data_IF_604369092580
#
_entry.id   IF_604369092580
#
_cell.length_a   1.000
_cell.length_b   1.000
_cell.length_c   1.000
_cell.angle_alpha   90.00
_cell.angle_beta   90.00
_cell.angle_gamma   90.00
#
_symmetry.space_group_name_H-M   'P 1'
#
loop_
_entity.id
_entity.type
_entity.pdbx_description
1 polymer ?
#
# COMPACT_ATOMS: atom_id res chain seq x y z
N UNK A 1 19.29 -15.19 29.70
CA UNK A 1 18.08 -14.59 29.08
C UNK A 1 16.59 -15.05 29.78
N UNK A 2 16.26 -13.72 30.03
CA UNK A 2 14.75 -13.73 30.81
C UNK A 2 13.91 -14.40 29.47
N UNK A 3 13.16 -15.53 29.96
CA UNK A 3 11.85 -16.07 28.92
C UNK A 3 11.08 -14.74 28.98
N UNK A 4 10.91 -14.70 27.67
CA UNK A 4 9.80 -13.63 27.15
C UNK A 4 8.23 -14.81 27.01
N UNK A 5 7.44 -14.02 27.73
CA UNK A 5 6.00 -14.27 27.89
C UNK A 5 4.78 -13.42 27.90
N UNK A 6 4.22 -14.25 27.18
CA UNK A 6 2.78 -12.72 27.59
C UNK A 6 2.58 -11.76 25.94
N UNK A 7 1.73 -10.82 26.18
CA UNK A 7 1.75 -9.78 25.60
C UNK A 7 3.18 -8.84 25.38
N UNK A 8 3.56 -8.17 25.03
CA UNK A 8 4.54 -6.87 25.01
C UNK A 8 4.26 -6.11 23.60
N UNK A 9 4.92 -4.54 24.44
CA UNK A 9 4.75 -3.88 23.36
C UNK A 9 6.47 -3.10 23.08
N UNK A 10 6.30 -3.35 22.09
CA UNK A 10 8.00 -3.03 21.31
C UNK A 10 7.74 -2.11 20.64
N UNK A 11 8.98 -0.91 20.59
CA UNK A 11 9.51 0.03 19.69
C UNK A 11 10.67 0.14 18.49
N UNK A 12 11.12 -1.39 19.04
CA UNK A 12 11.76 -1.58 17.63
C UNK A 12 12.27 -3.11 17.26
N UNK A 13 12.39 -3.54 15.61
CA UNK A 13 11.65 -4.67 15.84
C UNK A 13 13.47 -5.13 15.72
N UNK A 14 14.40 -3.93 15.99
CA UNK A 14 16.08 -4.81 15.96
C UNK A 14 16.13 -5.41 17.02
N UNK A 15 15.10 -5.57 18.18
CA UNK A 15 15.14 -6.76 19.48
C UNK A 15 14.29 -7.67 18.95
N UNK A 16 13.21 -8.43 17.73
CA UNK A 16 13.32 -9.19 17.49
C UNK A 16 13.59 -9.84 16.22
N UNK A 17 14.40 -11.41 15.96
CA UNK A 17 14.76 -12.04 15.13
C UNK A 17 13.87 -11.91 13.64
N UNK A 18 14.79 -11.68 12.88
CA UNK A 18 14.14 -11.28 11.72
C UNK A 18 13.54 -12.23 11.11
N UNK A 19 13.87 -13.94 11.48
CA UNK A 19 13.25 -14.72 11.37
C UNK A 19 11.82 -15.41 12.03
N UNK A 20 11.60 -14.95 13.01
CA UNK A 20 10.46 -15.51 13.79
C UNK A 20 9.43 -14.47 13.23
N UNK A 21 9.96 -13.34 12.90
CA UNK A 21 9.02 -12.12 12.39
C UNK A 21 8.64 -12.70 11.20
N UNK A 22 9.62 -12.94 10.09
CA UNK A 22 9.39 -13.05 8.54
C UNK A 22 8.46 -14.35 8.87
N UNK A 23 8.29 -15.34 9.81
CA UNK A 23 7.48 -16.43 9.54
C UNK A 23 6.12 -16.13 9.91
N UNK A 24 5.73 -14.98 10.27
CA UNK A 24 4.44 -14.58 10.57
C UNK A 24 3.93 -13.73 9.80
N UNK A 25 4.90 -12.63 8.81
CA UNK A 25 4.45 -12.25 7.83
C UNK A 25 4.32 -12.75 6.93
N UNK A 26 4.81 -14.16 6.41
CA UNK A 26 4.49 -14.69 5.48
C UNK A 26 5.68 -13.92 4.37
N UNK A 27 5.05 -14.38 2.97
CA UNK A 27 6.09 -13.96 1.91
C UNK A 27 5.21 -12.96 1.66
N UNK A 28 4.88 -11.82 2.43
CA UNK A 28 4.59 -10.21 2.24
C UNK A 28 5.54 -9.41 1.95
N UNK A 29 5.88 -8.70 1.09
CA UNK A 29 7.50 -8.40 1.29
C UNK A 29 7.39 -6.53 2.24
N UNK A 30 6.15 -6.07 1.78
CA UNK A 30 5.96 -5.01 2.66
C UNK A 30 6.01 -5.05 4.10
N UNK A 31 5.70 -6.32 4.50
CA UNK A 31 5.32 -6.45 6.32
C UNK A 31 6.66 -7.29 6.33
N UNK A 32 7.81 -7.80 5.69
CA UNK A 32 8.82 -8.22 6.11
C UNK A 32 9.57 -7.59 7.18
N UNK A 33 10.54 -8.32 8.07
CA UNK A 33 11.84 -7.69 9.13
C UNK A 33 11.88 -6.43 8.19
N UNK A 34 12.98 -6.92 7.02
CA UNK A 34 13.88 -6.22 6.25
C UNK A 34 13.06 -5.00 6.20
N UNK A 35 11.62 -4.70 5.77
CA UNK A 35 10.93 -3.64 4.85
C UNK A 35 10.55 -2.66 6.34
N UNK A 36 10.08 -3.15 7.05
CA UNK A 36 9.56 -2.14 8.36
C UNK A 36 10.90 -1.89 9.27
N UNK A 37 11.54 -2.47 9.32
CA UNK A 37 12.64 -2.15 9.83
C UNK A 37 13.89 -1.26 9.10
N UNK A 38 13.30 -1.34 7.96
CA UNK A 38 14.51 -0.22 6.70
C UNK A 38 13.66 0.72 6.97
N UNK A 39 12.49 1.25 7.41
CA UNK A 39 11.83 2.21 7.38
C UNK A 39 12.13 3.17 8.74
N UNK A 40 12.57 2.34 9.64
CA UNK A 40 12.66 2.92 11.43
C UNK A 40 13.95 3.05 11.30
N UNK A 41 15.00 2.10 10.83
CA UNK A 41 16.44 2.78 10.74
C UNK A 41 17.07 3.98 9.45
N UNK A 42 15.84 4.30 9.03
CA UNK A 42 16.39 5.31 8.11
C UNK A 42 15.55 6.66 8.30
N UNK A 43 14.89 6.55 9.52
CA UNK A 43 14.25 7.62 10.00
C UNK A 43 13.00 8.31 9.37
N UNK A 44 12.29 7.09 8.59
CA UNK A 44 11.44 7.82 7.64
C UNK A 44 9.73 7.50 8.36
N UNK A 45 9.66 6.40 9.21
CA UNK A 45 9.15 6.28 10.14
C UNK A 45 9.34 6.68 11.92
N UNK A 46 9.33 7.48 12.09
CA UNK A 46 9.81 7.93 13.70
C UNK A 46 9.29 8.74 14.03
N UNK A 47 9.45 9.07 15.26
CA UNK A 47 8.23 10.47 16.13
C UNK A 47 8.41 11.44 15.76
N UNK A 48 9.65 11.48 15.32
CA UNK A 48 9.76 13.02 14.69
C UNK A 48 9.15 13.04 13.05
N UNK A 49 8.78 12.13 12.17
CA UNK A 49 7.90 12.05 11.49
C UNK A 49 6.56 11.57 11.56
N UNK A 50 6.29 11.49 13.42
CA UNK A 50 4.98 11.08 13.59
C UNK A 50 4.10 9.59 13.65
N UNK A 51 5.51 9.34 13.58
CA UNK A 51 5.01 7.53 13.11
C UNK A 51 5.71 6.70 14.12
N UNK A 52 5.78 6.94 15.27
CA UNK A 52 6.32 6.59 16.52
C UNK A 52 5.94 4.99 16.71
N UNK A 53 6.75 3.76 16.24
CA UNK A 53 6.91 2.60 16.34
C UNK A 53 6.46 2.00 17.80
N UNK A 54 5.01 1.14 18.18
CA UNK A 54 4.57 0.81 19.19
C UNK A 54 4.28 -0.65 18.88
N UNK A 55 5.22 -1.67 18.31
CA UNK A 55 4.57 -3.33 17.99
C UNK A 55 3.43 -4.14 18.95
N UNK A 56 2.86 -4.50 18.60
CA UNK A 56 2.48 -5.60 19.92
C UNK A 56 2.79 -6.86 19.41
N UNK A 57 3.27 -7.15 20.18
CA UNK A 57 3.67 -9.07 20.30
C UNK A 57 3.65 -9.76 21.45
N UNK A 58 3.12 -10.86 20.75
CA UNK A 58 2.59 -12.28 22.01
C UNK A 58 3.90 -12.77 21.92
N UNK A 59 4.32 -13.57 22.77
CA UNK A 59 5.62 -14.39 23.21
C UNK A 59 4.87 -15.37 23.70
N UNK A 60 5.47 -16.63 23.57
CA UNK A 60 5.06 -18.12 24.20
C UNK A 60 6.37 -18.57 24.48
N UNK A 61 6.61 -19.34 25.59
CA UNK A 61 7.96 -19.85 25.82
C UNK A 61 9.11 -19.00 25.25
N UNK A 62 9.56 -18.08 24.68
CA UNK A 62 10.18 -17.07 24.05
C UNK A 62 10.03 -17.43 22.51
N UNK A 63 9.51 -18.03 22.05
CA UNK A 63 8.67 -17.56 20.71
C UNK A 63 7.74 -16.98 20.41
N UNK A 64 7.68 -15.97 19.15
CA UNK A 64 6.65 -15.06 18.90
C UNK A 64 5.88 -15.86 18.44
N UNK A 65 4.85 -15.70 18.68
CA UNK A 65 3.64 -16.08 18.44
C UNK A 65 2.74 -15.61 17.46
N UNK A 66 2.40 -14.59 17.79
CA UNK A 66 1.77 -13.46 17.13
C UNK A 66 2.25 -12.22 17.40
N UNK A 67 2.15 -10.83 16.22
CA UNK A 67 2.55 -9.87 15.96
C UNK A 67 1.99 -8.87 15.35
N UNK A 68 1.81 -7.28 15.65
CA UNK A 68 0.82 -6.32 15.03
C UNK A 68 1.77 -5.35 14.46
N UNK A 69 1.95 -4.93 13.93
CA UNK A 69 2.80 -3.69 13.23
C UNK A 69 1.24 -2.62 13.59
N UNK A 70 1.98 -1.74 15.02
CA UNK A 70 1.58 -0.41 14.94
C UNK A 70 2.20 0.46 15.59
N UNK A 71 1.46 1.73 15.47
CA UNK A 71 2.05 2.71 15.63
C UNK A 71 1.18 3.90 16.37
N UNK A 72 2.02 4.77 17.02
CA UNK A 72 1.47 6.06 17.66
C UNK A 72 1.43 7.27 16.64
N UNK A 73 0.21 7.63 16.28
CA UNK A 73 0.29 8.80 15.21
C UNK A 73 -0.12 10.15 15.58
N UNK A 74 0.85 11.00 15.42
CA UNK A 74 0.67 12.48 15.75
C UNK A 74 -0.29 13.40 14.93
N UNK A 75 0.13 12.77 13.61
CA UNK A 75 -1.11 13.23 12.63
C UNK A 75 -1.66 12.13 11.45
N UNK A 76 -2.37 12.24 10.33
CA UNK A 76 -2.91 11.55 9.42
C UNK A 76 -2.05 11.29 7.93
N UNK A 77 -0.87 12.25 7.74
CA UNK A 77 -0.37 11.74 6.84
C UNK A 77 0.05 10.95 6.61
N UNK A 78 0.31 9.91 5.28
CA UNK A 78 1.26 8.82 5.00
C UNK A 78 0.05 7.42 4.98
N UNK A 79 -1.44 7.94 5.26
CA UNK A 79 -2.27 6.46 6.00
C UNK A 79 -2.82 6.18 4.32
N UNK A 80 -3.00 6.95 3.78
CA UNK A 80 -4.15 7.14 2.37
C UNK A 80 -5.67 6.45 2.82
N UNK A 81 -6.37 6.79 4.05
CA UNK A 81 -7.53 6.62 4.57
C UNK A 81 -7.67 7.74 5.27
N UNK A 82 -8.37 8.78 4.52
CA UNK A 82 -8.73 9.71 4.97
C UNK A 82 -9.49 10.42 6.21
N UNK A 83 -9.05 10.53 7.34
CA UNK A 83 -10.19 10.77 8.73
C UNK A 83 -10.15 12.21 9.00
N UNK A 84 -9.70 12.90 8.16
CA UNK A 84 -9.60 14.30 8.26
C UNK A 84 -10.52 15.67 9.00
N UNK A 85 -11.75 14.48 8.61
CA UNK A 85 -13.04 15.26 9.04
C UNK A 85 -13.45 14.99 10.44
N UNK A 86 -13.13 13.60 10.66
CA UNK A 86 -12.93 12.90 12.48
C UNK A 86 -12.35 14.08 13.02
N UNK A 87 -11.17 14.05 12.38
CA UNK A 87 -10.13 14.99 13.42
C UNK A 87 -10.41 16.47 13.78
N UNK A 88 -11.15 17.26 12.56
CA UNK A 88 -11.71 18.26 12.81
C UNK A 88 -12.97 17.94 13.56
N UNK A 89 -13.67 17.19 13.52
CA UNK A 89 -14.92 17.23 14.43
C UNK A 89 -14.67 17.35 16.17
N UNK A 90 -13.72 16.10 16.28
CA UNK A 90 -12.91 16.25 17.26
C UNK A 90 -12.29 17.87 17.97
N UNK A 91 -12.24 18.39 17.16
CA UNK A 91 -11.29 19.96 17.30
C UNK A 91 -12.62 20.61 17.41
N UNK A 92 -13.39 20.72 16.77
CA UNK A 92 -14.58 21.78 17.27
C UNK A 92 -15.58 21.82 18.39
N UNK A 93 -15.48 20.33 19.01
CA UNK A 93 -15.83 19.99 20.30
C UNK A 93 -14.68 19.98 21.13
N UNK A 94 -13.94 20.73 21.19
CA UNK A 94 -12.85 20.27 21.83
C UNK A 94 -12.14 19.14 22.70
N UNK A 95 -11.88 18.66 22.22
CA UNK A 95 -11.33 17.29 22.04
C UNK A 95 -9.88 16.87 21.56
N UNK A 96 -9.29 16.48 21.93
CA UNK A 96 -8.03 15.72 21.05
C UNK A 96 -7.88 14.45 20.35
N UNK A 97 -8.06 14.41 19.10
CA UNK A 97 -7.80 13.15 17.86
C UNK A 97 -6.62 13.06 17.75
N UNK A 98 -5.40 13.34 18.25
CA UNK A 98 -4.12 12.84 18.35
C UNK A 98 -3.60 12.90 19.65
N UNK A 99 -2.59 11.70 20.02
CA UNK A 99 -1.87 11.10 19.19
C UNK A 99 -3.56 10.06 19.32
N UNK A 100 -3.40 9.25 18.54
CA UNK A 100 -4.04 7.86 17.59
C UNK A 100 -3.54 6.48 17.50
N UNK A 101 -4.35 5.34 17.29
CA UNK A 101 -3.36 4.16 17.28
C UNK A 101 -3.38 3.38 15.97
N UNK A 102 -2.12 2.98 15.18
CA UNK A 102 -2.68 3.20 13.79
C UNK A 102 -2.12 1.86 13.49
N UNK A 103 -2.89 0.22 13.18
CA UNK A 103 -1.71 -0.65 12.31
C UNK A 103 -1.93 -0.41 10.55
N UNK A 104 -1.14 -0.30 10.16
CA UNK A 104 -0.53 -0.02 8.52
C UNK A 104 0.79 -0.24 8.59
N UNK A 105 1.30 -0.58 6.82
CA UNK A 105 2.03 -0.35 6.91
C UNK A 105 2.34 0.90 6.12
N UNK A 106 3.46 1.86 7.15
CA UNK A 106 3.57 2.94 6.79
C UNK A 106 3.97 3.59 4.94
N UNK A 107 3.11 4.74 4.80
CA UNK A 107 3.35 5.41 3.01
C UNK A 107 3.18 4.06 2.58
N UNK A 108 1.89 3.25 2.78
CA UNK A 108 1.81 1.84 1.73
C UNK A 108 0.44 1.41 1.93
N UNK A 109 -0.32 1.96 0.61
CA UNK A 109 -1.99 1.65 0.93
C UNK A 109 -1.99 0.16 0.00
N UNK A 110 -1.56 -0.35 1.11
CA UNK A 110 -1.50 -2.45 0.24
C UNK A 110 -2.79 -3.07 1.10
N UNK A 111 -3.13 -3.87 0.45
CA UNK A 111 -4.22 -5.06 1.29
C UNK A 111 -3.07 -6.10 2.03
N UNK A 112 -3.10 -6.02 3.24
CA UNK A 112 -1.79 -7.06 3.56
C UNK A 112 -2.88 -7.90 4.73
N UNK A 113 -2.19 -8.86 5.70
CA UNK A 113 -2.43 -9.19 7.10
C UNK A 113 -1.97 -8.10 8.37
N UNK A 114 -2.97 -8.14 9.12
CA UNK A 114 -2.67 -6.61 9.91
C UNK A 114 -2.70 -7.40 10.96
N UNK A 115 -3.03 -8.35 11.36
CA UNK A 115 -2.82 -9.81 12.77
C UNK A 115 -2.17 -10.62 12.52
N UNK A 116 -0.33 -10.66 12.66
CA UNK A 116 0.54 -11.68 12.01
C UNK A 116 0.56 -12.76 12.78
N UNK A 117 -0.29 -13.90 12.96
CA UNK A 117 -0.44 -14.84 13.60
C UNK A 117 -0.71 -16.47 12.73
N UNK A 118 -0.46 -17.43 13.30
CA UNK A 118 -0.47 -18.59 12.43
C UNK A 118 -1.84 -19.48 12.61
N UNK A 119 -2.53 -19.11 14.26
CA UNK A 119 -3.77 -19.64 14.39
C UNK A 119 -4.83 -18.44 14.95
N UNK A 120 -6.06 -18.72 15.08
CA UNK A 120 -7.08 -17.81 15.37
C UNK A 120 -7.23 -17.11 16.71
N UNK A 121 -6.72 -18.26 17.95
CA UNK A 121 -6.58 -18.00 19.33
C UNK A 121 -6.12 -16.82 19.14
N UNK A 122 -4.55 -17.00 18.49
CA UNK A 122 -3.30 -15.82 18.87
C UNK A 122 -3.72 -14.43 18.34
N UNK A 123 -4.41 -14.59 17.16
CA UNK A 123 -5.05 -13.22 16.02
C UNK A 123 -6.01 -12.43 17.24
N UNK A 124 -6.70 -13.39 17.96
CA UNK A 124 -7.99 -13.00 18.96
C UNK A 124 -7.44 -12.36 19.96
N UNK A 125 -6.16 -12.85 20.65
CA UNK A 125 -5.76 -12.77 21.60
C UNK A 125 -4.94 -10.94 21.67
N UNK A 126 -3.98 -11.10 20.24
CA UNK A 126 -3.59 -9.60 19.71
C UNK A 126 -4.46 -8.65 19.47
N UNK A 127 -5.79 -8.78 19.19
CA UNK A 127 -6.46 -7.77 18.88
C UNK A 127 -7.05 -7.08 19.84
N UNK A 128 -7.12 -8.30 21.38
CA UNK A 128 -8.13 -7.77 22.39
C UNK A 128 -7.00 -7.26 23.59
N UNK A 129 -5.97 -6.99 23.15
CA UNK A 129 -4.62 -6.84 23.24
C UNK A 129 -4.80 -4.95 23.24
N UNK A 130 -4.88 -5.23 21.44
CA UNK A 130 -4.38 -3.69 20.94
C UNK A 130 -5.52 -2.80 20.95
N UNK A 131 -7.04 -3.18 21.60
CA UNK A 131 -8.06 -2.48 22.63
C UNK A 131 -8.09 -2.28 23.46
N UNK A 132 -7.31 -2.93 24.42
CA UNK A 132 -6.77 -2.94 25.67
C UNK A 132 -5.68 -1.90 25.36
N UNK A 133 -4.89 -1.62 25.19
CA UNK A 133 -3.51 -1.00 25.34
C UNK A 133 -4.12 0.46 24.49
N UNK A 134 -5.36 0.90 23.60
CA UNK A 134 -6.09 2.20 23.12
C UNK A 134 -6.84 2.53 24.13
N UNK A 135 -6.90 1.62 25.20
CA UNK A 135 -7.95 2.63 26.32
C UNK A 135 -7.20 2.82 27.23
N UNK A 136 -5.89 2.38 27.75
CA UNK A 136 -5.19 2.15 28.82
C UNK A 136 -4.08 2.97 28.69
N UNK A 137 -3.83 3.76 27.24
CA UNK A 137 -2.67 4.76 26.74
C UNK A 137 -4.23 5.71 26.97
N UNK A 138 -5.08 5.73 26.87
CA UNK A 138 -6.62 7.25 26.34
C UNK A 138 -6.43 7.76 25.10
N UNK A 139 -5.95 7.06 24.00
CA UNK A 139 -5.43 7.49 22.93
C UNK A 139 -7.55 7.90 22.10
N UNK A 140 -7.48 8.20 21.28
CA UNK A 140 -8.63 8.83 20.66
C UNK A 140 -9.26 7.65 19.89
N UNK A 141 -8.37 6.94 19.28
CA UNK A 141 -8.99 5.48 18.16
C UNK A 141 -7.72 4.52 17.82
N UNK A 142 -8.21 3.53 17.46
CA UNK A 142 -7.20 2.65 16.64
C UNK A 142 -8.07 2.56 15.51
N UNK A 143 -6.93 2.51 14.44
CA UNK A 143 -7.32 2.21 13.12
C UNK A 143 -6.77 1.24 12.35
N UNK A 144 -7.17 0.03 11.66
CA UNK A 144 -6.45 -0.89 11.02
C UNK A 144 -6.68 -0.67 9.59
N UNK A 145 -5.69 -0.18 9.22
CA UNK A 145 -5.87 -0.14 7.32
C UNK A 145 -5.42 -1.02 6.66
N UNK A 146 -6.20 -1.46 5.52
CA UNK A 146 -6.17 -2.42 4.55
C UNK A 146 -5.93 -3.84 5.19
N UNK A 147 -6.78 -4.01 5.95
CA UNK A 147 -6.67 -6.01 6.17
C UNK A 147 -7.17 -6.80 5.20
N UNK A 148 -6.62 -7.84 5.11
CA UNK A 148 -7.47 -9.10 4.30
C UNK A 148 -8.16 -9.45 4.96
N UNK A 149 -9.55 -9.82 3.71
CA UNK A 149 -10.73 -10.43 3.90
C UNK A 149 -10.67 -11.15 5.15
N UNK A 150 -10.10 -12.33 5.25
CA UNK A 150 -10.47 -13.26 6.78
C UNK A 150 -10.28 -12.47 8.30
N UNK A 151 -9.62 -11.03 8.09
CA UNK A 151 -9.15 -10.65 9.25
C UNK A 151 -10.41 -9.57 9.41
N UNK A 152 -11.60 -9.10 8.54
CA UNK A 152 -12.38 -8.02 8.30
C UNK A 152 -13.37 -8.90 9.59
N UNK A 153 -13.54 -9.89 9.38
CA UNK A 153 -14.53 -10.33 10.44
C UNK A 153 -14.25 -10.53 11.75
N UNK A 154 -13.07 -10.50 12.20
CA UNK A 154 -12.38 -10.73 13.49
C UNK A 154 -12.43 -8.75 14.20
N UNK A 155 -12.41 -7.97 13.28
CA UNK A 155 -12.63 -6.82 13.29
C UNK A 155 -13.67 -6.60 13.85
N UNK A 156 -14.79 -7.09 12.94
CA UNK A 156 -15.84 -6.65 13.03
C UNK A 156 -16.67 -7.02 14.47
N UNK A 157 -16.39 -8.02 14.80
CA UNK A 157 -17.40 -8.96 15.71
C UNK A 157 -15.75 -8.82 17.24
N UNK A 158 -15.18 -7.53 17.15
CA UNK A 158 -14.27 -7.27 18.00
C UNK A 158 -15.22 -5.41 18.19
N UNK A 159 -16.23 -5.30 17.35
CA UNK A 159 -16.93 -3.71 17.47
C UNK A 159 -16.06 -2.99 17.05
N UNK A 160 -15.19 -3.01 16.12
CA UNK A 160 -14.89 -2.11 15.24
C UNK A 160 -15.60 -1.65 14.23
N UNK A 161 -16.20 -0.55 13.61
CA UNK A 161 -16.74 -0.10 12.65
C UNK A 161 -15.79 -0.29 11.47
N UNK A 162 -16.32 -1.09 10.29
CA UNK A 162 -15.40 -1.30 9.08
C UNK A 162 -16.12 0.07 8.00
N UNK A 163 -15.32 0.61 7.27
CA UNK A 163 -14.82 1.05 5.80
C UNK A 163 -14.55 1.33 4.91
N UNK A 164 -15.19 0.91 3.50
CA UNK A 164 -15.53 0.90 2.54
C UNK A 164 -14.61 1.53 1.85
N UNK A 165 -13.80 1.40 0.72
CA UNK A 165 -12.85 2.71 -0.14
C UNK A 165 -12.70 1.52 -1.42
N UNK A 166 -12.39 2.35 -2.60
CA UNK A 166 -11.84 1.90 -3.81
C UNK A 166 -10.58 1.72 -4.38
N UNK A 167 -9.64 0.90 -4.26
CA UNK A 167 -8.50 0.88 -5.25
C UNK A 167 -8.66 0.48 -6.79
N UNK A 168 -7.86 0.48 -7.89
CA UNK A 168 -7.65 0.09 -8.91
C UNK A 168 -6.16 -0.99 -9.59
N UNK A 169 -6.63 -2.17 -9.58
CA UNK A 169 -5.81 -3.43 -9.84
C UNK A 169 -5.95 -4.18 -10.77
N UNK A 170 -4.56 -4.07 -11.77
CA UNK A 170 -4.68 -4.83 -12.86
C UNK A 170 -4.53 -6.42 -12.81
N UNK A 171 -5.52 -7.23 -13.61
CA UNK A 171 -5.60 -9.17 -13.07
C UNK A 171 -4.57 -9.37 -14.59
N UNK A 172 -3.98 -10.21 -14.19
CA UNK A 172 -3.46 -11.01 -15.86
C UNK A 172 -4.19 -12.09 -15.43
N UNK A 173 -4.81 -12.32 -16.82
CA UNK A 173 -5.67 -13.46 -17.19
C UNK A 173 -5.22 -14.28 -18.49
N UNK A 174 -3.78 -14.61 -18.30
CA UNK A 174 -3.22 -15.29 -18.61
C UNK A 174 -2.78 -14.58 -20.15
N UNK A 175 -1.92 -13.75 -20.49
CA UNK A 175 -1.83 -12.83 -21.68
C UNK A 175 -0.59 -13.49 -22.24
N UNK A 176 -0.32 -13.66 -23.08
CA UNK A 176 0.71 -14.13 -23.74
C UNK A 176 1.94 -12.84 -23.62
N UNK A 177 1.23 -12.07 -23.92
CA UNK A 177 1.98 -10.53 -24.08
C UNK A 177 1.31 -9.32 -24.07
N UNK A 178 1.63 -8.35 -24.39
CA UNK A 178 1.05 -7.08 -24.31
C UNK A 178 0.01 -6.96 -25.19
N UNK A 179 0.15 -7.05 -26.12
CA UNK A 179 -0.69 -6.89 -27.19
C UNK A 179 -2.27 -7.72 -27.38
N UNK A 180 -2.00 -9.11 -26.87
CA UNK A 180 -2.70 -9.90 -26.27
C UNK A 180 -3.78 -9.28 -25.38
N UNK A 181 -3.07 -8.64 -24.34
CA UNK A 181 -3.63 -7.81 -22.81
C UNK A 181 -4.87 -6.51 -24.36
N UNK A 182 -4.13 -6.10 -24.69
CA UNK A 182 -4.85 -5.16 -25.91
C UNK A 182 -5.97 -5.67 -26.19
N UNK A 183 -5.93 -6.68 -26.89
CA UNK A 183 -7.00 -7.31 -27.05
C UNK A 183 -8.14 -7.31 -26.94
N UNK A 184 -7.70 -8.26 -25.70
CA UNK A 184 -9.43 -7.89 -24.81
C UNK A 184 -9.74 -6.58 -24.69
N UNK A 185 -8.93 -5.39 -24.87
CA UNK A 185 -9.19 -4.15 -24.74
C UNK A 185 -11.00 -3.21 -25.93
N UNK A 186 -11.90 -2.67 -25.53
CA UNK A 186 -12.18 -2.58 -26.67
C UNK A 186 -11.33 -1.22 -27.74
N UNK A 187 -12.00 -1.03 -28.73
CA UNK A 187 -11.29 -0.74 -29.80
C UNK A 187 -10.46 1.11 -29.61
N UNK A 188 -11.24 1.90 -28.60
CA UNK A 188 -11.14 3.21 -28.28
C UNK A 188 -9.90 3.15 -27.16
N UNK A 189 -9.89 2.08 -26.30
CA UNK A 189 -8.99 2.12 -25.20
C UNK A 189 -7.61 1.69 -25.54
N UNK A 190 -8.10 0.43 -26.36
CA UNK A 190 -6.87 0.21 -27.00
C UNK A 190 -5.95 1.14 -27.98
N UNK A 191 -6.56 1.95 -29.00
CA UNK A 191 -5.95 2.95 -29.91
C UNK A 191 -5.52 4.07 -28.71
N UNK A 192 -5.95 4.39 -27.90
CA UNK A 192 -5.66 5.24 -27.09
C UNK A 192 -4.15 5.19 -26.27
N UNK A 193 -4.28 4.09 -26.20
CA UNK A 193 -2.89 3.15 -25.35
C UNK A 193 -1.91 3.07 -26.44
N UNK A 194 -2.56 2.51 -27.63
CA UNK A 194 -0.99 2.49 -28.59
C UNK A 194 -0.66 3.98 -28.87
N UNK A 195 -1.71 4.58 -29.27
CA UNK A 195 -1.36 6.02 -29.16
C UNK A 195 -0.21 6.99 -28.13
N UNK A 196 -0.53 6.64 -27.11
CA UNK A 196 0.30 7.13 -25.73
C UNK A 196 1.52 6.58 -25.91
N UNK A 197 1.91 4.92 -26.28
CA UNK A 197 3.14 3.91 -25.92
C UNK A 197 3.71 4.83 -27.47
N UNK A 198 3.44 4.91 -28.52
CA UNK A 198 3.50 5.60 -29.47
C UNK A 198 4.46 6.94 -29.16
N UNK A 199 3.83 7.75 -28.67
CA UNK A 199 4.47 9.05 -28.14
C UNK A 199 5.67 8.95 -27.40
N UNK A 200 5.72 8.29 -26.47
CA UNK A 200 6.68 7.96 -26.08
C UNK A 200 8.06 7.35 -26.74
N UNK A 201 8.05 6.61 -27.52
CA UNK A 201 8.97 5.55 -28.37
C UNK A 201 9.19 6.93 -28.97
N UNK A 202 8.30 7.97 -30.03
CA UNK A 202 8.53 8.66 -31.14
C UNK A 202 9.61 10.15 -30.58
N UNK A 203 9.58 10.33 -29.27
CA UNK A 203 10.01 11.00 -28.42
C UNK A 203 12.02 10.49 -27.83
N UNK A 204 12.02 9.10 -28.45
CA UNK A 204 13.35 8.65 -28.39
C UNK A 204 13.54 8.05 -26.68
N UNK A 205 12.18 7.71 -26.12
CA UNK A 205 12.57 7.37 -24.40
C UNK A 205 12.20 5.45 -24.65
N UNK A 206 13.72 4.70 -24.32
CA UNK A 206 13.71 3.35 -24.02
C UNK A 206 13.99 3.30 -22.35
N UNK A 207 13.43 2.41 -22.34
CA UNK A 207 12.73 1.57 -20.88
C UNK A 207 13.96 0.15 -20.54
N UNK A 208 14.52 0.53 -19.30
CA UNK A 208 14.94 -1.06 -18.68
C UNK A 208 14.24 -1.21 -17.17
N UNK A 209 14.36 -2.58 -17.37
CA UNK A 209 13.65 -2.85 -15.70
C UNK A 209 15.13 -3.18 -14.68
N UNK A 210 15.08 -2.72 -14.05
CA UNK A 210 16.72 -3.33 -13.24
C UNK A 210 15.91 -3.87 -11.75
N UNK A 211 16.49 -5.09 -11.59
CA UNK A 211 15.92 -5.84 -10.08
C UNK A 211 17.29 -5.10 -8.92
N UNK A 212 16.53 -5.38 -8.27
CA UNK A 212 16.95 -4.19 -7.01
C UNK A 212 18.58 -4.83 -6.41
N UNK A 213 18.91 -5.75 -6.87
CA UNK A 213 20.46 -6.42 -7.32
C UNK A 213 21.30 -5.70 -8.52
N UNK A 214 20.72 -5.53 -9.49
CA UNK A 214 21.00 -4.59 -10.89
C UNK A 214 21.42 -3.44 -10.87
N UNK A 215 20.62 -2.80 -9.67
CA UNK A 215 20.18 -1.26 -9.59
C UNK A 215 21.62 -0.43 -9.06
N UNK A 216 22.15 -0.25 -9.69
CA UNK A 216 23.47 0.54 -9.10
C UNK A 216 23.18 1.74 -7.87
N UNK A 217 23.87 2.54 -7.25
CA UNK A 217 23.72 3.58 -6.56
C UNK A 217 23.18 4.75 -7.28
N UNK A 218 23.98 4.89 -8.38
CA UNK A 218 23.93 6.16 -9.12
C UNK A 218 21.84 5.86 -9.57
N UNK A 219 21.35 4.87 -9.74
CA UNK A 219 20.10 4.85 -10.37
C UNK A 219 18.80 4.72 -9.28
N UNK A 220 19.19 4.12 -7.47
CA UNK A 220 18.79 5.17 -6.89
C UNK A 220 18.73 6.35 -6.45
N UNK A 221 19.85 7.25 -6.67
CA UNK A 221 19.84 8.70 -6.20
C UNK A 221 19.29 9.12 -7.69
N UNK A 222 19.01 8.78 -8.78
CA UNK A 222 18.43 9.16 -9.87
C UNK A 222 17.05 8.97 -9.51
N UNK A 223 16.39 7.80 -8.94
CA UNK A 223 15.02 7.88 -8.87
C UNK A 223 14.92 8.39 -7.77
N UNK A 224 15.34 8.71 -6.55
CA UNK A 224 15.19 9.50 -5.48
C UNK A 224 15.25 10.84 -5.69
N UNK A 225 15.84 11.62 -6.99
CA UNK A 225 15.32 13.12 -7.42
C UNK A 225 14.33 12.67 -7.81
N UNK A 226 14.08 12.38 -8.45
CA UNK A 226 12.67 12.37 -9.40
C UNK A 226 11.51 12.32 -8.43
N UNK A 227 11.53 11.05 -7.58
CA UNK A 227 10.41 11.13 -6.74
C UNK A 227 10.02 12.04 -6.15
N UNK A 228 11.46 13.00 -5.36
CA UNK A 228 11.33 14.32 -4.33
C UNK A 228 10.58 15.22 -5.84
N UNK A 229 11.20 15.27 -7.30
CA UNK A 229 10.48 16.15 -8.06
C UNK A 229 8.70 16.29 -7.89
N UNK A 230 8.52 14.69 -8.06
CA UNK A 230 6.61 14.82 -7.95
C UNK A 230 6.29 15.40 -6.71
N UNK A 231 6.45 14.91 -5.36
CA UNK A 231 6.41 15.66 -4.45
C UNK A 231 6.34 16.74 -4.29
N UNK A 232 7.44 17.90 -4.77
CA UNK A 232 7.72 19.15 -5.06
C UNK A 232 6.42 20.06 -6.11
N UNK A 233 6.34 19.13 -6.83
CA UNK A 233 5.49 19.58 -7.98
C UNK A 233 4.08 19.64 -7.57
N UNK A 234 3.47 18.61 -6.32
CA UNK A 234 2.16 18.56 -5.66
C UNK A 234 2.14 19.48 -4.44
N UNK A 235 3.28 19.86 -3.86
CA UNK A 235 3.38 20.51 -2.83
C UNK A 235 3.47 20.25 -1.70
N UNK A 236 3.91 18.71 -1.61
CA UNK A 236 3.74 17.95 -0.68
C UNK A 236 5.57 17.97 -0.20
N UNK A 237 5.53 17.12 0.75
CA UNK A 237 7.17 16.52 1.39
C UNK A 237 7.35 15.23 1.13
N UNK A 238 8.00 15.00 0.58
CA UNK A 238 8.61 13.24 0.34
C UNK A 238 8.40 12.36 1.79
N UNK A 239 7.47 11.70 1.73
CA UNK A 239 7.74 10.52 2.90
C UNK A 239 9.31 9.21 3.28
N UNK A 240 9.92 9.44 2.32
CA UNK A 240 11.23 8.50 1.87
C UNK A 240 12.23 9.34 1.73
N UNK A 241 13.41 8.47 1.88
CA UNK A 241 14.99 8.93 1.83
C UNK A 241 15.32 8.16 1.02
N UNK A 242 16.48 8.57 0.33
CA UNK A 242 17.58 7.55 -0.42
C UNK A 242 17.96 6.90 0.69
N UNK A 243 18.32 7.03 1.78
CA UNK A 243 18.79 5.53 3.00
C UNK A 243 18.43 4.56 2.97
N UNK A 244 16.97 4.53 2.92
CA UNK A 244 15.54 3.78 2.96
C UNK A 244 15.75 3.17 1.92
N UNK A 245 15.63 3.37 0.50
CA UNK A 245 16.54 2.51 -0.48
C UNK A 245 17.23 2.17 -0.68
N UNK A 246 18.12 2.58 -0.37
CA UNK A 246 19.91 1.67 -0.40
C UNK A 246 19.67 0.98 0.57
N UNK A 247 18.83 0.58 1.98
CA UNK A 247 18.62 -0.06 2.96
C UNK A 247 17.63 -1.50 2.36
N UNK A 248 16.91 -0.98 1.49
CA UNK A 248 16.05 -2.21 0.28
C UNK A 248 17.07 -3.11 -0.16
N UNK A 249 17.82 -2.35 -1.45
CA UNK A 249 18.63 -2.58 -1.97
C UNK A 249 19.46 -3.85 -1.54
N UNK A 250 19.57 -3.64 -0.22
CA UNK A 250 21.15 -4.74 0.62
C UNK A 250 19.72 -5.77 1.07
N UNK A 251 19.08 -5.41 1.80
CA UNK A 251 18.53 -6.32 2.57
C UNK A 251 17.17 -7.27 1.63
N UNK A 252 16.80 -7.17 0.85
CA UNK A 252 16.30 -7.40 0.22
C UNK A 252 15.71 -6.85 -1.63
N UNK A 253 16.70 -7.42 -1.93
CA UNK A 253 16.96 -6.78 -3.55
C UNK A 253 16.00 -7.72 -4.81
N UNK A 254 16.09 -9.10 -3.92
CA UNK A 254 15.19 -9.95 -5.14
C UNK A 254 13.20 -9.16 -4.71
N UNK A 255 13.18 -8.33 -4.17
CA UNK A 255 11.53 -7.75 -4.02
C UNK A 255 11.54 -6.60 -4.47
N UNK A 256 13.01 -5.91 -5.48
CA UNK A 256 12.57 -4.38 -6.26
C UNK A 256 12.99 -4.34 -7.32
N UNK A 257 12.12 -3.85 -7.73
CA UNK A 257 11.64 -3.86 -9.45
C UNK A 257 11.87 -1.87 -10.01
N UNK A 258 13.30 -1.20 -10.12
CA UNK A 258 12.95 0.05 -10.76
C UNK A 258 12.51 -0.07 -12.24
N UNK A 259 11.96 0.54 -12.65
CA UNK A 259 11.73 0.82 -14.29
C UNK A 259 12.16 2.86 -14.92
N UNK A 260 13.35 2.43 -15.54
CA UNK A 260 14.21 3.38 -15.91
C UNK A 260 13.78 4.10 -17.39
N UNK A 261 13.17 4.55 -17.64
CA UNK A 261 13.51 5.40 -19.02
C UNK A 261 14.12 6.43 -19.17
N UNK A 262 14.94 6.13 -20.51
CA UNK A 262 16.14 6.45 -21.10
C UNK A 262 15.71 7.16 -22.18
N UNK A 263 16.79 8.59 -22.65
CA UNK A 263 16.64 9.43 -23.59
C UNK A 263 17.81 9.92 -24.25
N UNK A 264 18.32 9.68 -24.85
CA UNK A 264 19.67 9.70 -25.48
C UNK A 264 20.99 9.37 -24.38
N UNK A 265 20.62 7.87 -23.85
CA UNK A 265 21.43 7.20 -23.22
C UNK A 265 21.45 7.56 -21.57
N UNK A 266 20.83 8.97 -21.26
CA UNK A 266 20.38 9.48 -19.99
C UNK A 266 19.27 9.04 -19.50
N UNK A 267 19.03 8.81 -17.93
CA UNK A 267 17.84 8.74 -17.60
C UNK A 267 16.71 9.76 -17.71
N UNK A 268 15.39 9.66 -17.59
CA UNK A 268 14.64 10.79 -17.53
C UNK A 268 13.31 10.80 -17.07
N UNK A 269 13.23 9.37 -16.49
CA UNK A 269 12.40 8.82 -15.75
C UNK A 269 12.40 7.63 -14.96
N UNK A 270 11.98 7.40 -13.98
CA UNK A 270 11.13 6.20 -13.27
C UNK A 270 10.31 5.87 -12.46
N UNK A 271 10.09 4.33 -12.30
CA UNK A 271 9.31 4.32 -11.11
C UNK A 271 9.76 2.86 -10.49
N UNK A 272 9.66 3.01 -8.58
CA UNK A 272 9.70 1.84 -8.12
C UNK A 272 8.17 0.98 -8.36
N UNK A 273 8.75 -0.09 -7.69
CA UNK A 273 7.76 -1.23 -7.41
C UNK A 273 8.59 -2.18 -6.70
N UNK A 274 7.43 -2.70 -5.94
CA UNK A 274 7.87 -3.76 -4.74
C UNK A 274 7.24 -5.26 -5.47
N UNK A 275 8.28 -6.61 -5.75
CA UNK A 275 7.45 -7.43 -6.28
C UNK A 275 7.35 -8.73 -4.78
N UNK A 276 6.03 -9.15 -4.93
CA UNK A 276 5.41 -9.97 -4.24
C UNK A 276 5.61 -11.45 -4.67
N UNK A 277 4.92 -12.31 -4.23
CA UNK A 277 4.88 -13.49 -5.08
C UNK A 277 3.97 -13.49 -6.25
N UNK A 278 2.99 -13.48 -6.05
CA UNK A 278 1.62 -13.03 -7.15
C UNK A 278 1.70 -11.53 -7.54
N UNK A 279 2.11 -10.67 -6.58
CA UNK A 279 1.37 -9.20 -7.09
C UNK A 279 2.73 -8.27 -7.29
N UNK A 280 2.71 -7.46 -8.27
CA UNK A 280 3.65 -6.24 -8.41
C UNK A 280 2.91 -5.23 -7.45
N UNK A 281 3.44 -4.51 -6.87
CA UNK A 281 3.42 -3.02 -5.83
C UNK A 281 3.62 -1.53 -6.45
N UNK A 282 2.81 -0.72 -7.85
CA UNK A 282 3.13 0.11 -8.05
C UNK A 282 3.45 1.03 -6.97
N UNK A 283 4.29 1.83 -6.83
CA UNK A 283 4.52 2.48 -5.56
C UNK A 283 4.75 4.06 -5.38
N UNK A 284 6.14 4.58 -6.49
CA UNK A 284 6.71 5.84 -6.73
C UNK A 284 6.91 6.25 -8.04
N UNK A 285 6.94 7.11 -8.63
CA UNK A 285 7.38 7.47 -10.10
C UNK A 285 8.42 9.11 -9.84
N UNK A 286 8.69 9.37 -10.62
CA UNK A 286 8.69 10.91 -11.25
C UNK A 286 9.41 10.99 -12.26
N UNK A 287 9.77 11.97 -12.67
CA UNK A 287 10.82 12.14 -13.99
C UNK A 287 11.33 13.82 -14.11
N UNK A 288 12.44 13.79 -14.78
CA UNK A 288 12.96 14.88 -15.17
C UNK A 288 12.03 15.54 -16.31
N UNK A 289 12.25 15.11 -17.52
CA UNK A 289 11.49 15.91 -18.30
C UNK A 289 9.98 15.11 -18.72
N UNK A 290 9.25 16.73 -19.13
CA UNK A 290 7.93 15.96 -19.29
C UNK A 290 7.71 15.81 -20.95
N UNK A 291 6.96 14.77 -20.88
CA UNK A 291 6.73 13.90 -22.50
C UNK A 291 5.35 13.31 -22.17
N UNK A 292 4.65 13.60 -22.98
CA UNK A 292 2.69 13.22 -23.42
C UNK A 292 2.83 11.79 -23.03
N UNK A 293 2.55 11.03 -22.36
CA UNK A 293 1.95 9.67 -21.85
C UNK A 293 3.62 9.12 -21.26
N UNK A 294 4.13 9.91 -21.18
CA UNK A 294 5.55 8.78 -20.02
C UNK A 294 4.98 8.69 -19.15
N UNK A 295 4.04 9.18 -18.30
CA UNK A 295 3.91 8.75 -16.59
C UNK A 295 2.75 7.39 -16.88
N UNK A 296 2.42 7.44 -17.89
CA UNK A 296 1.43 5.98 -17.95
C UNK A 296 2.29 5.23 -18.53
N UNK A 297 3.25 5.21 -19.45
CA UNK A 297 4.14 4.44 -19.77
C UNK A 297 4.83 3.77 -18.68
N UNK A 298 5.58 4.78 -18.16
CA UNK A 298 6.71 4.29 -16.76
C UNK A 298 5.92 3.77 -15.83
N UNK A 299 4.45 4.19 -15.11
CA UNK A 299 4.06 3.81 -14.18
C UNK A 299 3.00 2.56 -14.24
N UNK A 300 2.30 2.18 -15.49
CA UNK A 300 1.36 1.34 -16.16
C UNK A 300 1.99 0.29 -16.94
N UNK A 301 2.48 0.88 -17.73
CA UNK A 301 2.35 -0.46 -19.24
C UNK A 301 3.68 -1.21 -18.97
N UNK A 302 4.95 0.12 -18.75
CA UNK A 302 5.81 -1.10 -18.00
C UNK A 302 5.90 -2.18 -17.08
N UNK A 303 4.73 -1.51 -15.86
CA UNK A 303 4.29 -2.79 -15.14
C UNK A 303 3.66 -3.59 -15.18
N UNK A 304 2.55 -3.84 -16.29
CA UNK A 304 1.88 -4.68 -17.00
C UNK A 304 2.60 -5.24 -17.89
N UNK A 305 3.54 -5.45 -18.57
CA UNK A 305 4.08 -5.73 -19.40
C UNK A 305 5.84 -6.90 -18.54
N UNK A 306 5.64 -6.18 -17.53
CA UNK A 306 6.77 -6.71 -16.80
C UNK A 306 6.17 -8.04 -16.17
N UNK A 307 4.88 -7.47 -15.86
CA UNK A 307 3.78 -8.70 -14.68
C UNK A 307 3.28 -10.19 -15.85
N UNK A 308 3.18 -9.46 -16.81
CA UNK A 308 2.84 -10.21 -18.01
C UNK A 308 4.09 -11.20 -18.16
N UNK A 309 5.62 -10.68 -18.07
CA UNK A 309 6.62 -11.51 -18.84
C UNK A 309 6.78 -12.27 -17.87
N UNK A 310 6.97 -11.67 -16.28
CA UNK A 310 7.40 -12.64 -15.03
C UNK A 310 5.79 -13.87 -14.77
N UNK A 311 5.17 -14.00 -15.49
CA UNK A 311 3.66 -14.78 -15.40
C UNK A 311 3.42 -14.29 -13.74
N UNK A 312 2.89 -12.62 -12.82
CA UNK A 312 3.00 -12.41 -12.12
C UNK A 312 1.47 -12.19 -12.56
N UNK A 313 0.10 -12.72 -11.15
CA UNK A 313 -1.42 -12.53 -11.23
C UNK A 313 -2.13 -11.37 -11.25
N UNK A 314 -0.74 -10.55 -10.89
CA UNK A 314 -1.79 -8.73 -10.58
C UNK A 314 -0.26 -7.82 -10.42
N UNK A 315 -1.37 -6.55 -10.49
CA UNK A 315 -0.51 -5.50 -10.27
C UNK A 315 -1.58 -3.86 -9.90
N UNK A 316 -1.08 -4.02 -8.87
CA UNK A 316 -1.30 -3.05 -7.91
C UNK A 316 -0.99 -1.59 -7.92
N UNK A 317 -1.81 -0.56 -8.75
CA UNK A 317 -1.16 0.74 -8.92
C UNK A 317 -1.28 1.89 -8.15
N UNK A 318 -1.15 1.55 -6.62
CA UNK A 318 -1.79 2.49 -5.79
C UNK A 318 -2.58 2.95 -5.82
N UNK A 319 -3.47 4.00 -4.94
CA UNK A 319 -4.00 4.28 -3.66
C UNK A 319 -5.45 5.14 -4.62
N UNK A 320 -4.49 5.79 -5.24
CA UNK A 320 -6.32 6.44 -6.31
C UNK A 320 -5.92 6.46 -7.89
N UNK A 321 -6.97 7.18 -8.46
CA UNK A 321 -6.83 7.43 -10.02
C UNK A 321 -7.79 7.16 -10.91
N UNK A 322 -9.27 7.22 -10.93
CA UNK A 322 -10.29 6.49 -11.91
C UNK A 322 -9.59 6.55 -13.54
N UNK A 323 -8.37 7.43 -13.90
CA UNK A 323 -7.59 7.24 -15.07
C UNK A 323 -6.72 5.84 -15.17
N UNK A 324 -6.86 5.41 -14.41
CA UNK A 324 -6.23 3.72 -14.24
C UNK A 324 -7.40 3.07 -14.75
N UNK A 325 -8.55 3.24 -14.43
CA UNK A 325 -9.57 2.53 -15.26
C UNK A 325 -9.70 2.36 -16.72
N UNK A 326 -8.89 3.42 -17.49
CA UNK A 326 -9.01 3.30 -18.84
C UNK A 326 -7.50 2.58 -19.26
N UNK A 327 -7.11 2.37 -18.66
CA UNK A 327 -5.49 1.47 -18.53
C UNK A 327 -5.80 0.08 -18.30
N UNK A 328 -7.28 -1.00 -18.08
CA UNK A 328 -7.48 -2.09 -17.44
C UNK A 328 -7.17 -2.44 -16.21
N UNK A 329 -7.01 -1.43 -15.37
CA UNK A 329 -7.11 -1.60 -13.93
C UNK A 329 -8.62 -1.60 -13.35
N UNK A 330 -9.06 -2.89 -12.69
CA UNK A 330 -10.65 -2.82 -12.73
C UNK A 330 -10.44 -2.40 -10.84
N UNK A 331 -11.77 -1.64 -10.98
CA UNK A 331 -11.68 -0.73 -9.28
C UNK A 331 -12.11 -2.01 -8.20
N UNK A 332 -11.08 -2.13 -7.11
CA UNK A 332 -11.37 -3.22 -6.24
C UNK A 332 -11.42 -3.11 -4.68
N UNK A 333 -12.58 -3.50 -4.12
CA UNK A 333 -13.26 -2.69 -2.93
C UNK A 333 -11.87 -3.46 -2.03
N UNK A 334 -11.37 -2.18 -1.03
CA UNK A 334 -10.50 -2.18 0.22
C UNK A 334 -11.34 -1.83 1.39
N UNK A 335 -10.81 -2.18 2.66
CA UNK A 335 -11.63 -1.74 4.20
C UNK A 335 -10.55 -1.25 4.98
N UNK A 336 -11.11 -1.00 5.66
CA UNK A 336 -10.48 -0.39 6.89
C UNK A 336 -11.09 -0.51 8.22
N UNK A 337 -10.84 -0.58 9.43
CA UNK A 337 -11.26 -0.85 10.33
C UNK A 337 -11.14 -0.12 11.86
N UNK A 338 -12.12 0.62 12.75
CA UNK A 338 -11.35 2.04 13.40
C UNK A 338 -12.79 1.18 14.31
N UNK A 339 -12.24 1.73 15.77
CA UNK A 339 -12.57 2.15 16.84
C UNK A 339 -12.09 3.41 17.58
N UNK A 340 -13.34 3.82 18.32
CA UNK A 340 -13.28 5.21 18.68
C UNK A 340 -13.47 4.84 20.13
N UNK A 341 -12.33 5.68 21.42
CA UNK A 341 -12.66 5.69 22.07
C UNK A 341 -14.01 6.78 23.26
N UNK A 342 -14.74 7.55 22.14
CA UNK A 342 -15.48 8.64 22.69
C UNK A 342 -16.95 7.70 21.75
N UNK A 343 -18.06 7.42 23.03
CA UNK A 343 -19.21 7.03 22.47
C UNK A 343 -19.93 7.73 21.58
N UNK A 344 -20.01 9.01 21.34
CA UNK A 344 -20.61 9.64 20.57
C UNK A 344 -20.24 9.84 19.59
N UNK A 345 -19.20 10.04 19.28
CA UNK A 345 -18.08 10.02 18.13
C UNK A 345 -18.59 8.56 17.46
N UNK A 346 -18.47 7.35 18.32
CA UNK A 346 -18.14 5.94 17.63
C UNK A 346 -19.56 5.87 17.00
N UNK A 347 -20.51 6.04 17.18
CA UNK A 347 -22.34 6.78 16.99
C UNK A 347 -22.40 7.80 15.68
N UNK A 348 -22.00 8.59 15.75
CA UNK A 348 -21.70 9.75 14.93
C UNK A 348 -21.14 9.00 13.55
N UNK A 349 -19.76 8.65 13.57
CA UNK A 349 -18.99 8.28 12.57
C UNK A 349 -19.94 6.68 12.62
N UNK A 350 -20.18 5.76 12.77
CA UNK A 350 -21.28 4.28 12.08
C UNK A 350 -22.22 4.75 11.24
N UNK A 351 -23.10 6.16 11.73
CA UNK A 351 -24.43 6.45 11.13
C UNK A 351 -23.58 6.99 9.57
N UNK A 352 -22.32 7.64 9.76
CA UNK A 352 -21.62 8.15 8.79
C UNK A 352 -21.14 7.20 7.30
N UNK A 353 -20.62 5.98 8.27
CA UNK A 353 -20.18 5.26 7.35
C UNK A 353 -21.02 4.10 6.78
N UNK A 354 -21.82 3.94 7.44
CA UNK A 354 -23.49 3.05 6.91
C UNK A 354 -23.82 4.25 5.51
N UNK A 355 -23.97 5.22 5.76
CA UNK A 355 -24.10 6.35 4.29
C UNK A 355 -23.18 6.35 3.26
N UNK A 356 -22.20 6.56 4.06
CA UNK A 356 -20.68 6.35 2.34
C UNK A 356 -20.89 4.92 2.04
N UNK A 357 -21.30 3.81 2.94
CA UNK A 357 -20.66 2.38 2.05
C UNK A 357 -21.88 2.43 1.06
N UNK A 358 -23.67 2.77 0.91
CA UNK A 358 -24.00 3.14 0.07
C UNK A 358 -23.58 3.98 -1.32
N UNK A 359 -22.74 4.76 -0.49
CA UNK A 359 -22.03 5.82 -1.89
C UNK A 359 -20.81 4.80 -2.54
N UNK A 360 -20.31 3.87 -2.11
CA UNK A 360 -18.99 3.25 -3.13
C UNK A 360 -19.49 1.99 -3.69
N UNK A 361 -20.37 1.32 -2.78
CA UNK A 361 -21.43 0.41 -3.60
C UNK A 361 -22.13 0.67 -5.50
N UNK A 362 -22.96 2.07 -5.10
CA UNK A 362 -22.92 2.94 -6.41
C UNK A 362 -21.41 3.35 -7.07
N UNK A 363 -21.01 3.53 -6.62
CA UNK A 363 -19.68 3.93 -7.45
C UNK A 363 -18.78 2.93 -7.92
N UNK A 364 -18.83 1.80 -7.12
CA UNK A 364 -18.26 0.44 -8.16
C UNK A 364 -19.24 0.34 -9.14
N UNK A 365 -20.31 -0.12 -8.88
CA UNK A 365 -21.23 -0.70 -10.25
C UNK A 365 -20.82 0.20 -11.01
N UNK A 366 -21.14 1.61 -10.80
CA UNK A 366 -20.86 3.02 -12.20
C UNK A 366 -19.68 2.64 -13.01
N UNK A 367 -18.47 2.35 -11.79
CA UNK A 367 -17.33 2.04 -12.41
C UNK A 367 -17.22 1.13 -13.78
N UNK A 368 -17.65 -0.11 -13.27
CA UNK A 368 -18.21 -1.74 -13.72
C UNK A 368 -18.57 -1.39 -14.77
N UNK A 369 -19.05 -0.60 -15.37
CA UNK A 369 -20.25 -0.37 -16.47
C UNK A 369 -18.90 0.36 -17.63
N UNK A 370 -18.67 0.73 -16.84
CA UNK A 370 -17.39 1.88 -17.38
C UNK A 370 -15.97 0.51 -18.25
N UNK A 371 -16.29 -0.53 -17.86
CA UNK A 371 -14.73 -1.55 -17.94
C UNK A 371 -14.47 -1.14 -19.50
N UNK A 372 -13.20 -1.37 -19.41
CA UNK A 372 -12.21 -0.78 -20.55
C UNK A 372 -11.97 -2.51 -21.73
N UNK A 373 -12.75 -3.17 -20.75
CA UNK A 373 -12.52 -4.74 -21.68
C UNK A 373 -13.74 -4.41 -22.28
N UNK A 374 -13.96 -5.16 -23.80
CA UNK A 374 -15.02 -6.14 -24.00
C UNK A 374 -16.22 -6.81 -23.05
N UNK A 375 -16.88 -6.16 -23.49
CA UNK A 375 -18.23 -7.33 -23.11
C UNK A 375 -17.94 -8.85 -23.67
N UNK A 376 -18.09 -9.84 -22.71
CA UNK A 376 -18.52 -11.13 -23.83
C UNK A 376 -19.37 -11.08 -23.98
N UNK A 377 -19.10 -11.77 -25.56
CA UNK A 377 -20.17 -11.89 -26.21
C UNK A 377 -20.99 -13.31 -25.11
N UNK A 378 -22.08 -12.79 -24.60
CA UNK A 378 -23.16 -13.54 -24.12
C UNK A 378 -23.69 -14.91 -25.34
N UNK A 379 -22.03 -16.25 -25.69
CA UNK A 379 -23.32 -17.18 -26.52
C UNK A 379 -24.77 -17.21 -25.99
N UNK A 380 -25.52 -17.26 -27.30
CA UNK A 380 -27.02 -17.50 -26.70
C UNK A 380 -27.02 -19.18 -26.61
N UNK A 381 -27.62 -19.51 -25.41
CA UNK A 381 -27.66 -20.70 -24.74
C UNK A 381 -28.90 -21.68 -25.74
#
# INVERSE_FOLDING_TARGET
MKTRSGIQVVDSLASIPASDWDALAGNHPLLSHAFLHALHESGCASAETGWTPCYLTLWRDSRLAAAMPLYLKSHSYGEYVFDWAWADAYQRHGLRYYPKLLNAVPFTPVTGPRLLATNEADRRALLDAALEFARDTGVSSLHCLFPVAPEVAAFESAGLMLRASVQFHWRNEGFSDFEDFLARMNHDKRKKIRQERRKVRDAGIEFRWLRGGEATQADWRFFVECYNRTYRAHHSSPYLNLDFFLRLARAMPEHLLLILGYRQGLPVASAFNIIGDETLYGRYWGTKEFHSGLHFETCYYQAIEFCIAEKMDSFEGGAQGEHKLSRGLLPQRTVSAHWLAHPEFAEAVTRFLRKEASGIENYVDELSEHSPFKQADHAPE
#
